data_IF_678306616746
#
_entry.id   IF_678306616746
#
_cell.length_a   1.000
_cell.length_b   1.000
_cell.length_c   1.000
_cell.angle_alpha   90.00
_cell.angle_beta   90.00
_cell.angle_gamma   90.00
#
_symmetry.space_group_name_H-M   'P 1'
#
loop_
_entity.id
_entity.type
_entity.pdbx_description
1 polymer ?
#
# COMPACT_ATOMS: atom_id res chain seq x y z
N UNK A 1 -8.03 5.22 -3.85
CA UNK A 1 -7.93 3.27 -3.51
C UNK A 1 -8.80 2.52 -3.19
N UNK A 2 -9.52 1.51 -3.00
CA UNK A 2 -10.04 1.21 -2.55
C UNK A 2 -9.86 -0.48 -2.35
N UNK A 3 -10.06 -0.89 -1.09
CA UNK A 3 -9.87 -2.44 -0.32
C UNK A 3 -10.50 -3.35 -0.14
N UNK A 4 -10.25 -4.46 -0.31
CA UNK A 4 -11.18 -5.76 -0.06
C UNK A 4 -10.97 -7.21 0.66
N UNK A 5 -11.67 -7.51 1.53
CA UNK A 5 -11.50 -8.56 1.84
C UNK A 5 -10.81 -9.88 1.41
N UNK A 6 -9.59 -10.17 1.05
CA UNK A 6 -9.00 -11.81 0.48
C UNK A 6 -10.50 -13.18 0.54
N UNK A 7 -11.49 -12.95 1.41
CA UNK A 7 -12.13 -13.94 0.94
C UNK A 7 -14.09 -13.07 0.69
N UNK A 8 -13.81 -11.97 0.42
CA UNK A 8 -15.24 -11.60 -0.51
C UNK A 8 -14.78 -10.58 -0.97
N UNK A 9 -15.36 -10.21 -2.66
CA UNK A 9 -14.72 -8.98 -3.26
C UNK A 9 -16.18 -8.00 -3.30
N UNK A 10 -17.40 -8.21 -2.21
CA UNK A 10 -18.62 -7.54 -2.80
C UNK A 10 -18.66 -6.26 -1.89
N UNK A 11 -18.04 -5.86 -0.91
CA UNK A 11 -17.42 -5.26 -0.14
C UNK A 11 -16.51 -4.46 -0.11
N UNK A 12 -16.93 -3.51 -0.74
CA UNK A 12 -15.21 -2.08 -0.83
C UNK A 12 -14.94 -1.40 0.81
N UNK A 13 -14.08 -1.23 0.86
CA UNK A 13 -13.74 -0.31 2.40
C UNK A 13 -12.67 0.99 2.12
N UNK A 14 -12.60 2.15 2.19
CA UNK A 14 -12.02 2.85 2.22
C UNK A 14 -10.71 2.49 3.69
N UNK A 15 -8.95 3.43 3.09
CA UNK A 15 -8.34 3.27 4.16
C UNK A 15 -8.29 3.35 5.58
N UNK A 16 -9.22 4.10 6.02
CA UNK A 16 -9.94 4.69 7.23
C UNK A 16 -10.11 3.91 7.96
N UNK A 17 -11.05 3.08 7.44
CA UNK A 17 -12.16 1.85 7.77
C UNK A 17 -11.46 0.34 8.11
N UNK A 18 -9.92 0.47 7.25
CA UNK A 18 -9.27 -1.01 7.48
C UNK A 18 -8.71 -0.83 8.49
N UNK A 19 -7.91 0.54 8.40
CA UNK A 19 -7.35 0.82 10.20
C UNK A 19 -8.29 0.56 10.97
N UNK A 20 -9.14 1.02 11.26
CA UNK A 20 -9.76 0.93 12.66
C UNK A 20 -10.48 -0.83 13.04
N UNK A 21 -10.36 -1.17 11.71
CA UNK A 21 -11.01 -2.54 11.98
C UNK A 21 -9.90 -3.75 11.91
N UNK A 22 -9.14 -3.33 11.58
CA UNK A 22 -7.92 -4.64 11.49
C UNK A 22 -8.42 -5.58 10.68
N UNK A 23 -9.35 -6.28 10.72
CA UNK A 23 -9.24 -7.61 10.57
C UNK A 23 -10.68 -7.72 9.74
N UNK A 24 -11.20 -7.86 8.42
CA UNK A 24 -12.69 -7.94 7.92
C UNK A 24 -13.54 -9.12 9.01
N UNK A 25 -14.74 -8.50 8.80
CA UNK A 25 -15.61 -9.57 9.70
C UNK A 25 -16.09 -10.91 9.26
N UNK A 26 -15.47 -11.40 8.11
CA UNK A 26 -15.53 -12.99 7.05
C UNK A 26 -14.34 -13.24 7.65
N UNK A 27 -12.96 -12.94 8.35
CA UNK A 27 -12.27 -13.35 9.33
C UNK A 27 -10.97 -13.70 8.16
N UNK A 28 -11.42 -12.53 6.69
CA UNK A 28 -10.03 -12.62 5.35
C UNK A 28 -9.14 -11.55 6.18
N UNK A 29 -8.55 -10.98 5.51
CA UNK A 29 -7.42 -9.90 5.30
C UNK A 29 -7.90 -8.65 4.08
N UNK A 30 -7.72 -7.62 4.93
CA UNK A 30 -7.90 -6.77 3.81
C UNK A 30 -6.68 -6.19 2.44
N UNK A 31 -7.00 -6.49 1.76
CA UNK A 31 -5.94 -6.19 0.65
C UNK A 31 -6.38 -4.91 -0.49
N UNK A 32 -5.61 -4.26 -1.55
CA UNK A 32 -6.33 -3.28 -2.44
C UNK A 32 -7.29 -3.86 -3.59
N UNK A 33 -8.18 -3.34 -3.93
CA UNK A 33 -8.68 -4.33 -4.84
C UNK A 33 -8.18 -4.24 -5.87
N UNK A 34 -6.85 -3.31 -6.38
CA UNK A 34 -6.14 -3.35 -7.64
C UNK A 34 -4.91 -3.25 -7.28
N UNK A 35 -4.46 -4.00 -7.65
CA UNK A 35 -2.67 -3.83 -7.34
C UNK A 35 -1.83 -4.05 -8.34
N UNK A 36 -1.12 -2.94 -8.37
CA UNK A 36 -0.26 -2.05 -9.15
C UNK A 36 1.16 -2.90 -9.61
N UNK A 37 1.13 -2.97 -10.96
CA UNK A 37 1.91 -3.55 -10.87
C UNK A 37 3.60 -2.74 -11.24
N UNK A 38 4.72 -3.42 -10.86
CA UNK A 38 6.10 -2.42 -11.36
C UNK A 38 6.46 -2.50 -12.56
N UNK A 39 6.75 -2.15 -13.94
CA UNK A 39 7.21 -2.28 -15.00
C UNK A 39 8.43 -2.92 -14.78
N UNK A 40 9.33 -3.70 -16.32
CA UNK A 40 10.53 -4.29 -16.03
C UNK A 40 11.04 -2.93 -16.01
N UNK A 41 11.01 -1.90 -16.46
CA UNK A 41 12.11 -0.89 -16.45
C UNK A 41 12.31 -0.70 -14.62
N UNK A 42 11.41 -0.66 -14.25
CA UNK A 42 11.58 -0.30 -12.62
C UNK A 42 12.55 -1.52 -12.42
N UNK A 43 12.11 -2.79 -12.05
CA UNK A 43 13.21 -3.85 -11.86
C UNK A 43 14.82 -3.71 -12.53
N UNK A 44 14.99 -3.30 -13.80
CA UNK A 44 16.34 -3.48 -14.54
C UNK A 44 16.78 -2.02 -13.92
N UNK A 45 16.26 -1.07 -13.35
CA UNK A 45 17.12 0.38 -12.57
C UNK A 45 16.72 -0.19 -10.68
N UNK A 46 16.24 -1.20 -10.05
CA UNK A 46 16.15 -1.22 -8.88
C UNK A 46 17.42 -1.54 -8.04
N UNK A 47 18.67 -1.36 -8.85
CA UNK A 47 19.61 -2.03 -8.09
C UNK A 47 20.36 -0.11 -7.61
N UNK A 48 20.12 0.75 -8.80
CA UNK A 48 20.11 2.40 -8.15
C UNK A 48 19.16 2.82 -7.38
N UNK A 49 18.54 1.94 -6.55
CA UNK A 49 17.69 2.78 -5.72
C UNK A 49 18.24 2.12 -4.26
N UNK A 50 18.25 3.27 -3.43
CA UNK A 50 18.08 2.71 -1.64
C UNK A 50 17.20 1.82 -1.39
N UNK A 51 16.88 0.85 0.17
CA UNK A 51 16.16 0.56 0.38
C UNK A 51 14.62 1.48 0.70
N UNK A 52 15.40 2.48 1.01
CA UNK A 52 14.06 4.10 1.53
C UNK A 52 13.32 3.75 0.24
N UNK A 53 13.84 4.33 -1.11
CA UNK A 53 13.35 4.47 -2.26
C UNK A 53 12.35 3.58 -2.54
N UNK A 54 13.24 2.26 -2.44
CA UNK A 54 11.66 1.05 -2.96
C UNK A 54 10.79 0.91 -2.08
N UNK A 55 10.88 0.80 -0.41
CA UNK A 55 10.34 0.95 0.51
C UNK A 55 8.80 1.85 0.29
N UNK A 56 9.60 2.72 -0.09
CA UNK A 56 8.52 3.93 -0.50
C UNK A 56 7.60 4.08 -1.95
N UNK A 57 8.24 3.23 -2.36
CA UNK A 57 7.55 2.45 -4.36
C UNK A 57 6.61 1.27 -3.64
N UNK A 58 7.11 0.63 -2.77
CA UNK A 58 5.75 -0.36 -2.82
C UNK A 58 4.50 -0.26 -1.62
N UNK A 59 5.10 0.92 -0.88
CA UNK A 59 4.48 1.29 0.16
C UNK A 59 2.88 2.39 -0.56
N UNK A 60 3.53 2.86 -1.50
CA UNK A 60 2.93 3.89 -2.42
C UNK A 60 1.54 2.96 -3.27
N UNK A 61 1.82 1.75 -3.51
CA UNK A 61 0.75 0.59 -4.44
C UNK A 61 -0.04 0.31 -3.42
N UNK A 62 0.20 0.37 -2.20
CA UNK A 62 -1.05 0.31 -1.23
C UNK A 62 -1.79 1.56 -0.63
N UNK A 63 -0.97 2.07 -0.43
CA UNK A 63 -1.76 3.85 0.10
C UNK A 63 -1.72 4.85 -1.23
N UNK A 64 -2.94 5.09 -1.19
CA UNK A 64 -2.74 6.50 -2.16
C UNK A 64 -2.11 7.77 -1.52
N UNK A 65 -2.02 8.75 -2.42
CA UNK A 65 -1.72 9.89 -2.23
C UNK A 65 -3.15 11.09 -1.66
N UNK A 66 -3.95 10.45 -1.87
CA UNK A 66 -4.88 10.66 -1.22
C UNK A 66 -5.54 10.43 -0.06
N UNK A 67 -4.50 9.59 0.49
CA UNK A 67 -4.92 9.21 1.92
C UNK A 67 -3.46 9.79 2.69
N UNK A 68 -2.30 9.69 2.14
CA UNK A 68 -1.46 9.84 2.70
C UNK A 68 -0.12 10.45 1.57
N UNK A 69 0.04 11.80 1.91
CA UNK A 69 0.96 12.23 0.89
C UNK A 69 2.17 12.31 0.95
N UNK A 70 3.14 12.11 -0.32
CA UNK A 70 4.57 12.04 -0.37
C UNK A 70 5.63 11.83 1.04
N UNK A 71 5.08 13.18 1.19
CA UNK A 71 6.63 13.86 2.21
C UNK A 71 6.14 13.17 3.86
N UNK A 72 4.80 12.78 3.90
CA UNK A 72 4.48 12.09 5.01
C UNK A 72 5.10 10.65 4.94
N UNK A 73 4.32 9.78 3.92
CA UNK A 73 4.91 8.68 3.90
C UNK A 73 6.61 8.48 3.87
N UNK A 74 7.19 9.75 2.83
CA UNK A 74 8.50 9.25 3.34
C UNK A 74 9.26 9.57 4.78
N UNK A 75 8.62 10.10 5.35
CA UNK A 75 8.90 10.59 6.75
C UNK A 75 8.61 9.00 8.01
N UNK A 76 7.41 8.95 7.76
CA UNK A 76 6.94 7.56 7.95
C UNK A 76 8.27 6.59 8.05
N UNK A 77 8.94 6.01 6.63
CA UNK A 77 9.84 5.29 6.04
C UNK A 77 11.10 5.57 7.01
N UNK A 78 11.15 6.76 7.31
CA UNK A 78 12.90 7.37 7.43
C UNK A 78 12.58 7.25 9.25
N UNK A 79 11.81 7.29 9.83
CA UNK A 79 11.39 7.45 11.24
C UNK A 79 12.30 6.16 12.46
N UNK A 80 12.49 4.94 11.29
CA UNK A 80 12.77 4.04 11.57
C UNK A 80 14.50 3.71 11.29
N UNK A 81 15.25 4.45 10.82
CA UNK A 81 16.67 4.41 10.65
C UNK A 81 17.54 4.80 11.57
#
# INVERSE_FOLDING_TARGET
MKYISTRSSDVQYDFDEIVRKGIPDDGGLFVPENIIKFDEAYFINIQDKTFYEIAFDVSRTFIGTDIIPDEDLKKIGRAHV
#
